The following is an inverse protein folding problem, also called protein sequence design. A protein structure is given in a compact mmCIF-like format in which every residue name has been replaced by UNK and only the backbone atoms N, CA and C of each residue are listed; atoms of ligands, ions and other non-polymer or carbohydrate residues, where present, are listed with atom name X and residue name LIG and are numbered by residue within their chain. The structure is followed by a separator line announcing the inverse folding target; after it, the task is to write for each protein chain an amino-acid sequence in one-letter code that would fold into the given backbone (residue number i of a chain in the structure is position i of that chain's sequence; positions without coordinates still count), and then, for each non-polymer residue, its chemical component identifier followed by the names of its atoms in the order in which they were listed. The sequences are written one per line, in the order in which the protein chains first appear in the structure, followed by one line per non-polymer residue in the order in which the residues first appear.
data_IF_616739891455
#
_entry.id   IF_616739891455
#
_cell.length_a   1.000
_cell.length_b   1.000
_cell.length_c   1.000
_cell.angle_alpha   90.00
_cell.angle_beta   90.00
_cell.angle_gamma   90.00
#
_symmetry.space_group_name_H-M   'P 1'
#
loop_
_entity.id
_entity.type
_entity.pdbx_description
1 polymer ?
#
# COMPACT_ATOMS: atom_id res chain seq x y z
N UNK A 1 49.78 -2.01 -50.27
CA UNK A 1 49.22 -3.34 -49.05
C UNK A 1 49.54 -3.09 -47.67
N UNK A 2 49.08 -3.11 -46.94
CA UNK A 2 47.68 -3.50 -46.34
C UNK A 2 46.97 -2.85 -45.28
N UNK A 3 46.38 -2.83 -45.50
CA UNK A 3 45.32 -1.98 -44.05
C UNK A 3 45.24 -2.97 -43.04
N UNK A 4 45.84 -1.83 -41.70
CA UNK A 4 45.06 -2.55 -40.10
C UNK A 4 44.52 -1.19 -39.41
N UNK A 5 43.26 -1.62 -39.81
CA UNK A 5 42.24 -0.83 -38.57
C UNK A 5 42.13 -1.43 -37.35
N UNK A 6 42.53 -0.34 -36.05
CA UNK A 6 42.36 -0.84 -35.12
C UNK A 6 41.21 -0.08 -34.16
N UNK A 7 39.81 -0.83 -34.31
CA UNK A 7 38.42 -0.71 -33.46
C UNK A 7 38.66 -0.37 -32.46
N UNK A 8 37.49 1.00 -31.85
CA UNK A 8 36.90 0.26 -30.35
C UNK A 8 38.01 0.25 -29.20
N UNK A 9 37.77 1.73 -28.62
CA UNK A 9 36.45 1.28 -27.01
C UNK A 9 36.50 2.99 -26.47
N UNK A 10 34.81 3.59 -27.31
CA UNK A 10 34.72 4.41 -26.30
C UNK A 10 34.82 4.72 -25.10
N UNK A 11 34.89 4.27 -23.94
CA UNK A 11 34.51 4.79 -22.83
C UNK A 11 33.20 5.41 -22.37
N UNK A 12 31.96 4.76 -22.99
CA UNK A 12 30.66 6.10 -22.88
C UNK A 12 30.69 5.76 -21.16
N UNK A 13 30.88 6.66 -20.17
CA UNK A 13 30.54 6.25 -19.09
C UNK A 13 29.13 6.54 -18.62
N UNK A 14 28.19 5.74 -19.13
CA UNK A 14 26.79 6.20 -19.04
C UNK A 14 26.08 5.79 -17.51
N UNK A 15 26.32 7.42 -16.95
CA UNK A 15 25.66 7.33 -15.47
C UNK A 15 24.24 7.13 -15.83
N UNK A 16 23.53 5.79 -15.07
CA UNK A 16 22.15 5.83 -15.10
C UNK A 16 22.08 6.15 -13.79
N UNK A 17 21.47 8.12 -14.04
CA UNK A 17 20.78 8.13 -13.11
C UNK A 17 19.26 7.94 -12.89
N UNK A 18 19.54 7.20 -11.87
CA UNK A 18 18.27 6.66 -10.93
C UNK A 18 17.48 7.78 -10.57
N UNK A 19 16.25 7.89 -11.92
CA UNK A 19 15.21 8.87 -11.23
C UNK A 19 14.27 8.65 -9.43
N UNK A 20 15.11 9.09 -8.56
CA UNK A 20 14.72 8.86 -7.31
C UNK A 20 12.97 8.77 -7.78
N UNK A 21 12.25 8.19 -6.96
CA UNK A 21 10.78 7.99 -7.23
C UNK A 21 10.45 8.95 -6.50
N UNK A 22 9.78 10.27 -6.79
CA UNK A 22 9.12 11.86 -5.97
C UNK A 22 8.10 10.93 -5.22
N UNK A 23 8.40 10.67 -3.93
CA UNK A 23 6.85 10.18 -3.43
C UNK A 23 6.76 11.57 -2.38
N UNK A 24 5.43 11.89 -2.15
CA UNK A 24 5.17 13.34 -1.74
C UNK A 24 4.36 13.12 -0.57
N UNK A 25 5.03 13.52 0.72
CA UNK A 25 4.48 13.49 2.02
C UNK A 25 3.19 14.08 2.16
N UNK A 26 2.29 12.94 2.53
CA UNK A 26 0.40 13.48 2.70
C UNK A 26 0.40 12.65 3.86
N UNK A 27 -1.19 12.72 3.99
CA UNK A 27 -2.08 11.80 5.09
C UNK A 27 -3.33 11.26 4.83
N UNK A 28 -4.08 10.16 5.70
CA UNK A 28 -5.33 9.89 5.29
C UNK A 28 -6.10 10.77 5.46
N UNK A 29 -7.69 11.41 5.30
CA UNK A 29 -8.39 11.75 6.19
C UNK A 29 -9.47 11.11 6.98
N UNK A 30 -9.61 9.93 6.49
CA UNK A 30 -10.45 8.98 7.04
C UNK A 30 -9.84 7.32 7.56
N UNK A 31 -10.46 6.50 7.86
CA UNK A 31 -9.75 5.50 8.28
C UNK A 31 -10.19 4.33 6.95
N UNK A 32 -9.22 4.22 5.90
CA UNK A 32 -9.39 3.35 4.53
C UNK A 32 -8.60 2.53 4.29
N UNK A 33 -8.65 1.04 3.41
CA UNK A 33 -8.10 0.76 3.18
C UNK A 33 -6.79 0.46 2.26
N UNK A 34 -5.83 0.17 2.69
CA UNK A 34 -4.83 0.09 1.86
C UNK A 34 -4.57 -1.16 1.13
N UNK A 35 -5.31 -1.26 -0.20
CA UNK A 35 -5.21 -2.25 -1.20
C UNK A 35 -4.11 -2.97 -1.87
N UNK A 36 -4.62 -4.03 -2.32
CA UNK A 36 -2.89 -4.95 -2.96
C UNK A 36 -3.20 -4.67 -4.41
N UNK A 37 -3.97 -3.76 -4.64
CA UNK A 37 -4.68 -3.03 -6.24
C UNK A 37 -5.50 -2.04 -6.08
N UNK A 38 -5.47 -1.22 -7.33
CA UNK A 38 -6.63 -0.02 -7.62
C UNK A 38 -7.90 -0.90 -7.90
N UNK A 39 -8.54 -1.64 -7.40
CA UNK A 39 -9.79 -2.07 -7.04
C UNK A 39 -10.26 -2.28 -6.21
N UNK A 40 -11.47 -2.41 -5.66
CA UNK A 40 -12.09 -2.94 -4.77
C UNK A 40 -11.97 -4.36 -4.34
N UNK A 41 -12.21 -4.97 -5.32
CA UNK A 41 -12.23 -6.47 -5.29
C UNK A 41 -10.39 -6.99 -5.11
N UNK A 42 -9.61 -6.37 -5.32
CA UNK A 42 -8.30 -6.34 -4.71
C UNK A 42 -8.34 -6.36 -2.79
N UNK A 43 -7.49 -7.66 -2.42
CA UNK A 43 -7.67 -7.62 -0.62
C UNK A 43 -7.35 -6.35 -0.40
N UNK A 44 -7.42 -6.04 1.06
CA UNK A 44 -7.09 -4.76 1.97
C UNK A 44 -5.42 -5.67 2.82
N UNK A 45 -4.63 -4.72 2.47
CA UNK A 45 -3.48 -5.20 3.08
C UNK A 45 -3.82 -5.08 4.63
N UNK A 46 -4.01 -3.51 5.20
CA UNK A 46 -4.08 -2.93 6.58
C UNK A 46 -5.37 -2.00 6.49
N UNK A 47 -6.09 -1.02 6.98
CA UNK A 47 -6.29 -0.30 7.30
C UNK A 47 -5.72 1.09 7.46
N UNK A 48 -4.87 2.24 6.97
CA UNK A 48 -4.74 3.54 7.01
C UNK A 48 -5.76 4.23 7.82
N UNK A 49 -5.20 4.98 9.03
CA UNK A 49 -6.21 5.42 10.26
C UNK A 49 -6.10 6.70 9.66
N UNK A 50 -7.39 7.38 9.97
CA UNK A 50 -7.36 8.60 10.22
C UNK A 50 -6.61 9.70 10.65
N UNK A 51 -6.06 10.95 9.68
CA UNK A 51 -4.54 11.86 10.13
C UNK A 51 -2.97 10.99 10.13
N UNK A 52 -3.49 9.68 9.81
CA UNK A 52 -1.78 8.91 9.27
C UNK A 52 -1.03 9.61 8.58
N UNK A 53 0.11 9.41 8.64
CA UNK A 53 1.29 10.10 7.44
C UNK A 53 1.24 9.44 6.36
N UNK A 54 1.17 9.64 5.11
CA UNK A 54 1.38 8.23 3.78
C UNK A 54 2.13 9.25 3.19
N UNK A 55 3.18 8.33 2.34
CA UNK A 55 4.07 9.11 1.20
C UNK A 55 3.50 8.10 0.02
N UNK A 56 2.60 9.08 -0.74
CA UNK A 56 1.77 9.19 -2.50
C UNK A 56 3.01 9.45 -3.23
N UNK A 57 2.90 7.84 -4.39
CA UNK A 57 3.97 7.78 -4.91
C UNK A 57 3.85 7.66 -6.04
N UNK A 58 2.16 7.93 -6.07
CA UNK A 58 1.75 8.15 -7.93
C UNK A 58 0.13 8.01 -7.70
N UNK A 59 -0.49 8.53 -8.85
CA UNK A 59 -1.93 8.16 -9.07
C UNK A 59 -2.05 7.62 -9.95
N UNK A 60 -3.48 7.25 -10.44
CA UNK A 60 -3.83 6.78 -12.00
C UNK A 60 -4.48 7.66 -13.12
N UNK A 61 -4.09 8.09 -14.22
CA UNK A 61 -4.66 9.00 -14.98
C UNK A 61 -5.67 9.38 -14.34
N UNK A 62 -6.77 8.49 -14.31
CA UNK A 62 -8.20 8.55 -13.67
C UNK A 62 -8.04 9.41 -12.28
N UNK A 63 -7.17 9.63 -11.77
CA UNK A 63 -7.06 10.07 -10.36
C UNK A 63 -8.08 9.13 -9.42
N UNK A 64 -8.51 7.85 -9.44
CA UNK A 64 -9.11 7.64 -8.69
C UNK A 64 -8.86 6.91 -7.47
N UNK A 65 -7.42 6.01 -7.51
CA UNK A 65 -6.61 5.77 -6.80
C UNK A 65 -5.32 6.58 -6.92
N UNK A 66 -4.53 5.75 -5.67
CA UNK A 66 -3.14 6.65 -5.55
C UNK A 66 -2.33 5.52 -5.31
N UNK A 67 -1.29 5.12 -5.45
CA UNK A 67 0.15 4.19 -5.02
C UNK A 67 0.47 5.10 -3.67
N UNK A 68 0.47 4.37 -1.97
CA UNK A 68 0.82 4.72 -1.12
C UNK A 68 1.43 3.76 0.07
N UNK A 69 3.24 4.35 0.01
CA UNK A 69 4.07 3.78 1.10
C UNK A 69 3.49 4.62 2.68
N UNK A 70 2.93 2.99 3.59
CA UNK A 70 2.47 3.37 4.60
C UNK A 70 2.80 2.33 5.76
N UNK A 71 3.43 2.59 7.10
CA UNK A 71 3.37 1.66 8.01
C UNK A 71 4.81 0.54 7.18
N UNK A 72 5.58 0.92 6.13
CA UNK A 72 6.59 -0.26 5.42
C UNK A 72 5.70 -0.81 4.12
N UNK A 73 3.96 -0.87 4.71
CA UNK A 73 3.43 -1.54 3.45
C UNK A 73 2.87 -0.46 2.26
N UNK A 74 3.10 -1.38 0.83
CA UNK A 74 2.81 0.03 -0.07
C UNK A 74 1.61 -1.29 -1.25
N UNK A 75 0.68 0.20 -1.02
CA UNK A 75 -0.90 -0.41 -1.85
C UNK A 75 -1.27 0.79 -2.26
N UNK A 76 -2.72 0.48 -2.31
CA UNK A 76 -3.52 1.37 -3.31
C UNK A 76 -4.95 1.95 -2.29
N UNK A 77 -4.78 3.35 -2.57
CA UNK A 77 -6.00 3.84 -1.46
C UNK A 77 -7.02 4.69 -2.44
N UNK A 78 -8.28 5.14 -2.09
CA UNK A 78 -8.47 6.27 -2.66
C UNK A 78 -8.58 7.68 -2.95
N UNK A 79 -8.55 8.26 -3.91
CA UNK A 79 -7.58 9.58 -3.94
C UNK A 79 -8.25 10.59 -3.16
N UNK A 80 -9.39 10.72 -3.14
CA UNK A 80 -10.39 11.22 -2.56
C UNK A 80 -9.65 11.72 -0.87
N UNK A 81 -9.52 10.33 -0.30
CA UNK A 81 -8.90 10.48 1.05
C UNK A 81 -7.66 11.31 1.58
N UNK A 82 -7.38 10.97 0.31
CA UNK A 82 -5.30 11.74 0.58
C UNK A 82 -5.83 13.30 0.71
N UNK A 83 -4.82 14.02 1.26
CA UNK A 83 -4.19 15.36 1.87
C UNK A 83 -2.88 15.92 2.11
N UNK A 84 -2.59 17.16 2.31
CA UNK A 84 -1.77 17.54 2.36
C UNK A 84 -2.33 18.38 3.50
N UNK A 85 -0.94 19.17 4.31
CA UNK A 85 -0.79 20.20 4.52
C UNK A 85 -0.79 21.38 4.46
N UNK A 86 -1.38 22.32 4.35
CA UNK A 86 -1.51 23.84 3.63
C UNK A 86 -1.44 25.13 4.42
N UNK A 87 -1.49 26.32 3.77
CA UNK A 87 -1.83 27.45 4.38
C UNK A 87 -3.38 27.19 5.11
N UNK A 88 -3.82 27.67 5.97
CA UNK A 88 -4.73 27.27 6.92
C UNK A 88 -5.81 26.13 7.22
N UNK A 89 -5.01 25.09 6.88
CA UNK A 89 -5.46 23.56 7.23
C UNK A 89 -4.85 22.71 6.28
N UNK A 90 -5.85 21.66 6.16
CA UNK A 90 -5.79 20.60 5.35
C UNK A 90 -5.94 21.28 3.56
N UNK A 91 -5.31 20.29 2.50
CA UNK A 91 -5.62 20.52 1.15
C UNK A 91 -5.69 19.32 0.90
N UNK A 92 -6.94 18.91 0.26
CA UNK A 92 -7.34 17.78 -0.21
C UNK A 92 -6.78 17.40 -1.84
N UNK A 93 -6.17 15.94 -1.96
CA UNK A 93 -5.59 16.02 -3.16
C UNK A 93 -6.45 15.94 -4.34
N UNK A 94 -7.88 16.00 -4.00
CA UNK A 94 -8.59 16.37 -5.64
C UNK A 94 -8.89 17.55 -5.76
N UNK A 95 -8.73 18.79 -4.52
CA UNK A 95 -8.98 19.93 -4.93
C UNK A 95 -7.36 20.68 -5.61
N UNK A 96 -6.48 20.32 -5.26
CA UNK A 96 -5.48 21.03 -6.08
C UNK A 96 -5.33 19.64 -7.33
N UNK A 97 -5.04 18.56 -7.32
CA UNK A 97 -4.63 17.25 -8.32
C UNK A 97 -3.36 17.07 -8.05
N UNK A 98 -2.60 15.98 -8.39
CA UNK A 98 -1.47 15.35 -7.92
C UNK A 98 -0.72 15.92 -8.46
N UNK A 99 -0.43 16.59 -9.47
CA UNK A 99 0.72 17.46 -10.33
C UNK A 99 0.96 18.97 -8.98
N UNK A 100 0.46 19.34 -8.76
CA UNK A 100 0.24 20.43 -7.63
C UNK A 100 1.71 20.14 -6.54
N UNK A 101 1.48 18.93 -6.43
CA UNK A 101 2.50 18.37 -5.21
C UNK A 101 3.48 17.46 -5.98
N UNK A 102 4.21 17.43 -7.08
CA UNK A 102 4.64 16.24 -8.09
C UNK A 102 4.72 15.28 -7.92
N UNK A 103 3.53 14.58 -7.98
CA UNK A 103 3.15 13.31 -7.55
C UNK A 103 2.89 12.97 -9.10
N UNK A 104 3.58 11.72 -9.55
CA UNK A 104 3.48 11.22 -11.07
C UNK A 104 2.20 10.44 -11.33
N UNK A 105 1.38 10.50 -12.43
CA UNK A 105 1.02 9.44 -12.88
C UNK A 105 1.38 7.90 -13.23
N UNK A 106 0.66 6.79 -12.94
CA UNK A 106 1.77 5.72 -13.04
C UNK A 106 0.26 4.78 -13.55
N UNK A 107 0.86 3.61 -13.78
CA UNK A 107 -0.08 2.86 -14.17
C UNK A 107 0.12 1.06 -13.38
N UNK A 108 -0.93 0.71 -13.11
CA UNK A 108 -1.31 -0.69 -12.23
C UNK A 108 -0.83 -1.67 -13.48
N UNK A 109 0.24 -2.86 -13.16
CA UNK A 109 0.39 -4.09 -14.08
C UNK A 109 0.32 -5.34 -12.57
N UNK A 110 -0.53 -5.93 -12.83
CA UNK A 110 -0.80 -6.52 -11.39
C UNK A 110 0.08 -7.75 -11.34
N UNK A 111 0.92 -7.94 -12.04
CA UNK A 111 2.00 -8.98 -12.20
C UNK A 111 3.65 -8.55 -11.41
N UNK A 112 3.49 -7.44 -12.24
CA UNK A 112 4.94 -6.49 -12.13
C UNK A 112 5.00 -6.30 -11.01
N UNK A 113 3.90 -5.63 -9.81
CA UNK A 113 3.53 -5.14 -9.00
C UNK A 113 3.50 -5.91 -7.75
N UNK A 114 2.82 -6.83 -7.76
CA UNK A 114 3.06 -8.01 -6.96
C UNK A 114 4.30 -8.79 -6.87
N UNK A 115 5.09 -9.15 -8.08
CA UNK A 115 6.20 -9.82 -8.04
C UNK A 115 7.04 -9.21 -7.24
N UNK A 116 6.99 -7.93 -7.19
CA UNK A 116 7.90 -6.52 -6.71
C UNK A 116 7.72 -6.60 -5.34
N UNK A 117 6.83 -6.43 -5.00
CA UNK A 117 6.35 -5.83 -3.84
C UNK A 117 5.78 -6.83 -2.36
N UNK A 118 5.40 -8.25 -3.11
CA UNK A 118 4.48 -8.88 -1.82
C UNK A 118 5.16 -10.12 -2.03
N UNK A 119 6.19 -10.76 -2.39
CA UNK A 119 7.03 -11.88 -2.65
C UNK A 119 7.55 -11.60 -1.09
N UNK A 120 6.86 -13.22 -0.27
CA UNK A 120 7.28 -13.33 1.12
C UNK A 120 5.93 -12.86 1.68
N UNK A 121 4.74 -12.42 1.39
CA UNK A 121 3.14 -12.28 2.10
C UNK A 121 2.85 -13.30 2.67
N UNK A 122 2.39 -13.60 3.50
CA UNK A 122 1.18 -14.94 3.40
C UNK A 122 0.26 -15.25 2.40
N UNK A 123 -0.44 -14.58 2.40
CA UNK A 123 -1.17 -14.64 0.81
C UNK A 123 -0.38 -14.33 -0.36
N UNK A 124 0.43 -14.05 -0.94
CA UNK A 124 0.97 -13.79 -2.27
C UNK A 124 0.97 -15.63 -2.82
N UNK A 125 0.57 -16.17 -2.27
CA UNK A 125 -0.09 -17.79 -3.07
C UNK A 125 -0.81 -17.53 -4.03
N UNK A 126 -1.76 -16.69 -3.92
CA UNK A 126 -2.89 -16.45 -4.18
C UNK A 126 -2.42 -14.97 -5.56
N UNK A 127 -1.42 -14.83 -5.81
CA UNK A 127 -1.42 -13.53 -7.10
C UNK A 127 -2.15 -13.83 -8.37
N UNK A 128 -2.10 -15.41 -8.54
CA UNK A 128 -2.14 -16.11 -10.04
C UNK A 128 -3.91 -15.68 -10.43
N UNK A 129 -4.50 -15.31 -9.23
CA UNK A 129 -5.61 -15.29 -9.32
C UNK A 129 -6.29 -13.26 -9.92
N UNK A 130 -5.08 -12.55 -9.50
CA UNK A 130 -4.66 -10.78 -8.94
C UNK A 130 -4.12 -10.62 -10.69
N UNK A 131 -3.12 -12.34 -11.16
CA UNK A 131 -2.81 -12.01 -12.48
C UNK A 131 -3.57 -11.40 -13.94
N UNK A 132 -4.75 -12.37 -13.59
CA UNK A 132 -5.50 -12.34 -14.12
C UNK A 132 -7.00 -11.68 -14.10
N UNK A 133 -6.57 -10.88 -13.28
CA UNK A 133 -8.09 -9.78 -12.63
C UNK A 133 -7.96 -8.66 -13.33
N UNK A 134 -8.65 -8.27 -14.29
CA UNK A 134 -8.91 -6.78 -14.72
C UNK A 134 -9.40 -6.01 -13.58
N UNK A 135 -8.69 -4.65 -13.65
CA UNK A 135 -9.14 -4.17 -13.37
C UNK A 135 -10.02 -3.29 -13.72
N UNK A 136 -11.16 -3.12 -12.94
CA UNK A 136 -12.16 -2.23 -13.35
C UNK A 136 -12.26 -0.72 -13.19
N UNK A 137 -12.59 0.16 -14.03
CA UNK A 137 -13.15 1.81 -13.40
C UNK A 137 -13.85 2.09 -11.96
N UNK A 138 -13.69 2.73 -11.33
CA UNK A 138 -14.23 2.45 -10.13
C UNK A 138 -15.72 3.32 -10.14
N UNK A 139 -16.55 2.38 -10.25
CA UNK A 139 -18.17 2.39 -9.80
C UNK A 139 -18.58 4.00 -9.60
N UNK A 140 -18.81 4.81 -10.18
CA UNK A 140 -19.64 6.38 -9.58
C UNK A 140 -18.42 7.64 -9.40
N UNK A 141 -17.25 7.02 -9.96
CA UNK A 141 -16.38 7.97 -10.35
C UNK A 141 -15.97 8.73 -11.36
N UNK A 142 -16.07 10.07 -11.26
CA UNK A 142 -16.07 10.99 -12.08
C UNK A 142 -14.33 11.91 -12.74
N UNK A 143 -13.82 11.67 -13.46
CA UNK A 143 -12.51 11.57 -14.02
C UNK A 143 -12.21 13.71 -13.31
N UNK A 144 -11.36 13.82 -12.79
CA UNK A 144 -11.29 15.73 -12.48
C UNK A 144 -11.36 16.28 -14.12
N UNK A 145 -11.86 17.36 -13.74
CA UNK A 145 -11.76 18.45 -14.73
C UNK A 145 -10.62 18.46 -15.24
N UNK A 146 -10.17 18.67 -16.65
CA UNK A 146 -8.97 19.49 -17.12
C UNK A 146 -8.94 20.88 -17.08
N UNK A 147 -7.73 21.37 -16.39
CA UNK A 147 -7.08 22.54 -15.84
C UNK A 147 -7.72 22.85 -14.95
N UNK A 148 -7.71 24.45 -14.43
CA UNK A 148 -7.67 24.53 -12.76
C UNK A 148 -8.77 24.31 -12.12
N UNK A 149 -8.13 23.52 -11.05
CA UNK A 149 -9.83 23.31 -10.35
C UNK A 149 -10.33 24.42 -9.35
N UNK A 150 -11.68 24.15 -8.88
CA UNK A 150 -11.92 25.31 -7.90
C UNK A 150 -12.16 23.94 -6.92
N UNK A 151 -12.04 24.18 -5.77
CA UNK A 151 -11.68 23.34 -4.55
C UNK A 151 -12.95 23.14 -4.12
N UNK A 152 -13.14 21.72 -3.95
CA UNK A 152 -14.69 21.31 -3.69
C UNK A 152 -15.53 20.52 -5.37
N UNK A 153 -14.75 20.84 -6.33
CA UNK A 153 -15.45 20.62 -7.30
C UNK A 153 -16.11 19.09 -7.18
N UNK A 154 -15.56 18.67 -6.92
CA UNK A 154 -15.83 16.68 -6.68
C UNK A 154 -16.92 16.47 -5.68
N UNK A 155 -17.39 17.30 -4.75
CA UNK A 155 -18.32 16.74 -3.61
C UNK A 155 -19.71 16.95 -3.86
N UNK A 156 -20.07 18.18 -4.84
CA UNK A 156 -21.44 17.59 -5.51
C UNK A 156 -22.18 16.63 -5.65
N UNK A 157 -22.99 15.57 -5.16
CA UNK A 157 -23.50 14.43 -5.54
C UNK A 157 -22.88 13.42 -4.96
N UNK A 158 -21.31 13.75 -4.55
CA UNK A 158 -20.52 12.63 -3.88
C UNK A 158 -21.25 11.25 -2.93
N UNK A 159 -21.15 10.00 -3.48
CA UNK A 159 -20.94 9.23 -2.45
C UNK A 159 -19.81 8.35 -2.26
N UNK A 160 -19.70 8.28 -0.21
CA UNK A 160 -18.84 7.44 -0.08
C UNK A 160 -18.64 6.01 -0.36
N UNK A 161 -17.70 5.61 -0.53
CA UNK A 161 -17.86 4.04 -0.68
C UNK A 161 -18.12 3.33 0.20
N UNK A 162 -18.62 1.95 0.08
CA UNK A 162 -19.52 1.04 0.98
C UNK A 162 -18.16 0.88 2.23
N UNK A 163 -18.65 1.43 3.80
CA UNK A 163 -18.35 1.04 4.97
C UNK A 163 -17.26 2.42 5.06
N UNK A 164 -17.18 3.74 4.27
CA UNK A 164 -16.20 4.89 4.46
C UNK A 164 -17.00 5.94 4.51
N UNK A 165 -16.65 6.54 5.73
CA UNK A 165 -17.25 7.98 5.68
C UNK A 165 -16.99 8.84 4.63
N UNK A 166 -17.68 10.26 4.29
CA UNK A 166 -17.63 10.79 3.31
C UNK A 166 -15.75 11.88 3.80
N UNK A 167 -15.36 12.48 2.95
CA UNK A 167 -14.20 12.43 3.56
C UNK A 167 -14.56 14.32 3.97
N UNK A 168 -13.64 14.72 5.11
CA UNK A 168 -14.15 15.49 5.79
C UNK A 168 -14.16 17.14 4.91
N UNK A 169 -15.34 18.09 5.47
CA UNK A 169 -15.20 18.95 4.91
C UNK A 169 -14.27 20.18 5.38
N UNK A 170 -14.32 21.68 4.85
CA UNK A 170 -14.10 22.64 5.25
C UNK A 170 -13.89 22.66 6.93
N UNK A 171 -13.03 23.05 7.50
CA UNK A 171 -12.71 22.98 9.36
C UNK A 171 -12.44 21.87 10.11
N UNK A 172 -12.15 20.43 9.34
CA UNK A 172 -12.16 19.56 10.21
C UNK A 172 -10.35 19.60 10.24
N UNK A 173 -10.14 18.93 11.75
CA UNK A 173 -8.94 19.55 12.28
C UNK A 173 -8.41 17.37 12.22
N UNK A 174 -7.19 17.44 12.09
CA UNK A 174 -6.10 16.13 11.62
C UNK A 174 -5.92 16.09 13.27
N UNK A 175 -6.43 14.75 13.42
CA UNK A 175 -6.00 14.27 14.61
C UNK A 175 -4.72 14.76 15.41
N UNK A 176 -3.93 15.01 16.77
CA UNK A 176 -3.23 15.59 17.15
C UNK A 176 -1.79 14.24 17.28
N UNK A 177 -0.57 14.87 17.07
CA UNK A 177 0.07 13.84 17.31
C UNK A 177 0.51 13.24 18.06
N UNK A 178 0.35 13.46 19.28
CA UNK A 178 -0.30 12.58 20.52
C UNK A 178 -1.52 11.77 20.28
N UNK A 179 -2.49 11.81 20.28
CA UNK A 179 -3.47 10.92 19.38
C UNK A 179 -2.72 9.79 18.70
N UNK A 180 -2.29 10.46 17.83
CA UNK A 180 -2.05 9.33 16.44
C UNK A 180 -0.43 8.54 16.51
N UNK A 181 0.43 9.06 17.72
CA UNK A 181 1.57 8.01 18.14
C UNK A 181 1.04 6.95 18.94
N UNK A 182 -0.31 7.61 19.81
CA UNK A 182 -0.53 6.68 20.64
C UNK A 182 -1.14 5.29 20.08
N UNK A 183 -2.37 5.68 19.04
CA UNK A 183 -2.57 4.72 18.20
C UNK A 183 -2.01 3.84 17.36
N UNK A 184 -0.13 4.40 16.76
CA UNK A 184 0.38 4.17 16.48
C UNK A 184 0.86 2.73 17.13
N UNK A 185 1.31 2.83 18.25
CA UNK A 185 1.80 1.94 19.82
C UNK A 185 0.97 1.39 20.21
N UNK A 186 -0.41 1.29 20.07
CA UNK A 186 -1.42 0.29 20.48
C UNK A 186 -1.01 -0.87 19.37
N UNK A 187 -1.35 -0.18 17.82
CA UNK A 187 -0.98 -0.97 16.69
C UNK A 187 -0.04 -1.94 17.08
N UNK A 188 0.96 -1.47 17.00
CA UNK A 188 2.34 -1.80 16.92
C UNK A 188 2.55 -2.95 17.88
N UNK A 189 1.88 -2.86 19.30
CA UNK A 189 2.03 -3.59 20.37
C UNK A 189 1.32 -5.16 20.18
N UNK A 190 -0.14 -5.05 19.40
CA UNK A 190 -1.05 -5.63 19.18
C UNK A 190 -0.84 -6.60 17.87
N UNK A 191 0.05 -5.90 17.13
CA UNK A 191 1.11 -6.73 16.05
C UNK A 191 2.24 -7.64 16.46
N UNK A 192 2.72 -7.33 17.77
CA UNK A 192 3.60 -7.81 18.11
C UNK A 192 3.08 -9.45 19.25
N UNK A 193 1.73 -9.03 20.09
CA UNK A 193 1.48 -9.93 21.00
C UNK A 193 0.43 -10.96 19.46
N UNK A 194 0.35 -10.71 18.94
CA UNK A 194 -0.05 -11.28 17.44
C UNK A 194 1.04 -12.39 16.83
N UNK A 195 2.54 -11.77 16.72
CA UNK A 195 3.28 -12.53 16.66
C UNK A 195 4.22 -13.55 17.93
N UNK A 196 3.84 -12.97 18.84
CA UNK A 196 4.35 -14.04 20.16
C UNK A 196 3.27 -15.30 20.09
N UNK A 197 1.55 -14.87 19.86
CA UNK A 197 0.78 -16.50 20.06
C UNK A 197 1.49 -16.65 18.57
N UNK A 198 1.62 -16.54 17.90
CA UNK A 198 2.09 -17.94 16.41
C UNK A 198 3.39 -18.38 16.67
N UNK A 199 3.92 -18.07 17.79
CA UNK A 199 5.53 -18.82 18.28
C UNK A 199 4.99 -19.54 19.13
N UNK A 200 4.58 -19.15 19.73
CA UNK A 200 3.71 -20.11 21.08
C UNK A 200 3.15 -21.11 20.52
N UNK A 201 1.99 -20.97 19.59
CA UNK A 201 1.48 -21.83 18.77
C UNK A 201 2.21 -22.97 17.83
N UNK A 202 3.17 -22.54 17.75
CA UNK A 202 4.27 -23.27 16.46
C UNK A 202 5.41 -24.26 17.54
N UNK A 203 5.48 -23.47 18.52
CA UNK A 203 6.05 -24.29 19.57
C UNK A 203 5.27 -25.22 20.33
N UNK A 204 3.73 -25.10 20.58
CA UNK A 204 3.23 -26.40 20.84
C UNK A 204 3.09 -27.59 20.28
N UNK A 205 2.97 -26.91 18.73
CA UNK A 205 2.78 -28.42 17.77
C UNK A 205 3.86 -28.92 17.75
N UNK A 206 5.02 -28.33 17.95
CA UNK A 206 6.52 -29.11 17.76
C UNK A 206 6.61 -29.83 19.23
N UNK A 207 5.92 -29.50 20.27
CA UNK A 207 6.09 -30.45 21.64
C UNK A 207 4.81 -31.84 21.99
N UNK A 208 4.29 -30.87 21.04
CA UNK A 208 3.62 -32.24 21.01
C UNK A 208 3.72 -33.28 20.09
N UNK A 209 4.03 -33.02 19.13
CA UNK A 209 4.93 -33.69 18.19
C UNK A 209 6.13 -34.61 18.45
N UNK A 210 6.65 -34.36 19.47
CA UNK A 210 7.91 -34.86 20.10
C UNK A 210 7.60 -35.59 21.47
N UNK A 211 6.41 -35.49 22.04
CA UNK A 211 5.66 -36.39 22.88
C UNK A 211 4.82 -37.54 22.30
N UNK A 212 4.23 -37.37 20.78
CA UNK A 212 3.47 -38.18 20.40
C UNK A 212 4.85 -39.22 19.65
N UNK A 213 6.24 -38.60 19.26
CA UNK A 213 6.80 -39.60 18.52
C UNK A 213 7.83 -40.12 20.14
N UNK A 214 7.68 -39.87 21.60
CA UNK A 214 8.08 -40.42 22.61
C UNK A 214 7.26 -41.84 22.91
N UNK A 215 6.14 -41.25 22.88
CA UNK A 215 4.72 -42.39 23.09
C UNK A 215 5.66 -43.17 22.41
N UNK A 216 5.14 -43.30 20.55
CA UNK A 216 5.47 -44.60 19.76
C UNK A 216 6.20 -45.61 19.51
N UNK A 217 7.85 -44.48 20.09
CA UNK A 217 8.94 -45.19 20.71
C UNK A 217 9.15 -46.11 22.09
N UNK A 218 7.96 -45.62 22.76
CA UNK A 218 7.67 -46.55 24.14
C UNK A 218 7.13 -47.83 23.88
N UNK A 219 6.17 -47.79 22.79
CA UNK A 219 5.13 -48.44 22.59
C UNK A 219 5.63 -49.93 21.40
N UNK A 220 6.63 -49.40 20.81
CA UNK A 220 7.34 -50.31 19.70
C UNK A 220 8.47 -50.98 20.44
N UNK A 221 8.69 -50.75 22.12
CA UNK A 221 9.76 -51.45 22.74
C UNK A 221 9.11 -52.54 23.56
N UNK A 222 7.94 -52.39 23.72
CA UNK A 222 7.07 -53.58 24.32
C UNK A 222 6.86 -54.18 23.79
N UNK A 223 6.09 -54.09 22.51
CA UNK A 223 6.20 -55.48 21.36
C UNK A 223 7.30 -56.38 20.78
N UNK A 224 8.12 -56.05 21.28
CA UNK A 224 9.69 -56.31 21.33
C UNK A 224 10.30 -57.94 22.36
N UNK A 225 9.34 -58.19 22.87
CA UNK A 225 9.47 -58.92 24.55
C UNK A 225 8.48 -60.08 24.08
#
# INVERSE_FOLDING_TARGET
MRILKLIGAAAALMVLASAAAQAAPGFSTANVNLRTGPDIDFPAIDVIPEGDDVEIMGCLDDESWCEVLWDGDRGWVFSEYLAFDGPGGYVSLLDVGPAAYHVPFVTFAARSYWDRYYVGRPWYSERARWYAHHVRPRRDWHRPPSGRRNAGWWRKNYRAPSGLRPPPHHGWKRPSREIRQEARRHRRNARQEYRQDRRDDRRDRRDNRRDDRRDDRRDHRHDRH
#
